data_IF_926231415523
#
_entry.id   IF_926231415523
#
_cell.length_a   1.000
_cell.length_b   1.000
_cell.length_c   1.000
_cell.angle_alpha   90.00
_cell.angle_beta   90.00
_cell.angle_gamma   90.00
#
_symmetry.space_group_name_H-M   'P 1'
#
loop_
_entity.id
_entity.type
_entity.pdbx_description
1 polymer ?
#
# COMPACT_ATOMS: atom_id res chain seq x y z
N UNK A 1 -6.41 29.59 -1.50
CA UNK A 1 -5.74 28.34 -0.78
C UNK A 1 -6.17 27.37 -1.98
N UNK A 2 -5.17 26.29 -2.35
CA UNK A 2 -5.08 25.40 -2.80
C UNK A 2 -6.16 24.17 -2.30
N UNK A 3 -7.01 23.77 -2.43
CA UNK A 3 -7.76 22.36 -1.46
C UNK A 3 -6.91 21.32 -1.70
N UNK A 4 -6.08 21.05 -0.68
CA UNK A 4 -5.20 19.74 -0.98
C UNK A 4 -5.69 18.86 -1.00
N UNK A 5 -6.18 17.42 -2.09
CA UNK A 5 -6.92 16.38 -2.29
C UNK A 5 -6.23 15.56 -1.24
N UNK A 6 -7.30 14.55 -0.52
CA UNK A 6 -6.91 14.30 0.15
C UNK A 6 -7.26 12.59 0.20
N UNK A 7 -7.22 11.08 0.93
CA UNK A 7 -7.80 10.24 0.31
C UNK A 7 -9.12 10.42 0.94
N UNK A 8 -10.39 10.12 -0.15
CA UNK A 8 -11.21 9.76 0.36
C UNK A 8 -11.78 8.61 1.20
N UNK A 9 -12.54 9.33 2.19
CA UNK A 9 -13.21 8.17 3.11
C UNK A 9 -13.57 6.78 2.77
N UNK A 10 -14.16 6.94 1.73
CA UNK A 10 -15.12 5.75 1.48
C UNK A 10 -13.72 4.80 0.52
N UNK A 11 -12.83 5.09 0.24
CA UNK A 11 -11.53 4.37 -0.10
C UNK A 11 -10.80 3.44 1.13
N UNK A 12 -11.27 4.02 2.53
CA UNK A 12 -10.76 3.41 3.49
C UNK A 12 -12.24 2.82 4.20
N UNK A 13 -13.05 2.95 4.04
CA UNK A 13 -14.37 2.01 4.96
C UNK A 13 -15.05 1.70 4.01
N UNK A 14 -15.11 1.46 3.04
CA UNK A 14 -15.89 0.08 1.79
C UNK A 14 -17.24 0.52 2.06
N UNK A 15 -18.13 -0.29 1.30
CA UNK A 15 -19.63 -0.06 1.27
C UNK A 15 -20.16 -0.71 2.47
N UNK A 16 -19.79 -2.05 3.33
CA UNK A 16 -20.08 -2.14 4.44
C UNK A 16 -19.51 -2.20 5.82
N UNK A 17 -18.75 -0.70 6.42
CA UNK A 17 -18.31 -0.07 7.22
C UNK A 17 -17.35 -0.64 7.35
N UNK A 18 -16.95 -1.80 7.13
CA UNK A 18 -15.33 -2.59 7.69
C UNK A 18 -14.43 -1.25 7.08
N UNK A 19 -13.31 -0.99 7.71
CA UNK A 19 -12.20 -0.51 7.33
C UNK A 19 -11.34 -1.58 6.44
N UNK A 20 -10.62 -1.08 5.19
CA UNK A 20 -9.63 -2.07 4.27
C UNK A 20 -8.43 -1.86 4.86
N UNK A 21 -7.79 -3.26 5.30
CA UNK A 21 -6.54 -3.56 5.68
C UNK A 21 -5.37 -2.64 4.51
N UNK A 22 -5.37 -2.75 3.54
CA UNK A 22 -4.74 -2.00 2.53
C UNK A 22 -5.30 -0.91 1.27
N UNK A 23 -4.70 0.14 1.15
CA UNK A 23 -5.32 0.65 -0.42
C UNK A 23 -4.24 1.24 -1.02
N UNK A 24 -4.08 1.17 -2.22
CA UNK A 24 -3.06 1.06 -3.29
C UNK A 24 -3.28 1.94 -4.58
N UNK A 25 -2.20 2.45 -5.39
CA UNK A 25 -2.27 2.70 -6.44
C UNK A 25 -1.25 2.57 -7.34
N UNK A 26 -1.76 2.61 -8.55
CA UNK A 26 -0.69 2.82 -9.75
C UNK A 26 0.55 3.57 -9.48
N UNK A 27 1.50 3.40 -9.72
CA UNK A 27 2.52 5.01 -9.96
C UNK A 27 2.63 5.05 -11.23
N UNK A 28 3.27 5.83 -12.11
CA UNK A 28 3.95 6.19 -13.59
C UNK A 28 5.28 5.37 -13.32
N UNK A 29 5.84 4.71 -13.49
CA UNK A 29 6.95 3.95 -13.88
C UNK A 29 7.91 4.97 -14.68
N UNK A 30 9.57 5.43 -14.64
CA UNK A 30 10.35 5.59 -15.70
C UNK A 30 10.79 5.25 -16.26
N UNK A 31 10.99 3.40 -15.95
CA UNK A 31 11.27 2.50 -16.72
C UNK A 31 10.16 1.78 -17.08
N UNK A 32 10.19 1.71 -18.33
CA UNK A 32 9.35 0.60 -19.42
C UNK A 32 9.33 -0.75 -18.62
N UNK A 33 10.21 -1.34 -17.91
CA UNK A 33 10.69 -2.81 -17.70
C UNK A 33 9.72 -3.41 -16.31
N UNK A 34 9.53 -2.28 -15.53
CA UNK A 34 8.76 -2.12 -14.40
C UNK A 34 7.69 -1.46 -14.65
N UNK A 35 6.30 -2.21 -13.64
CA UNK A 35 5.56 -1.53 -12.86
C UNK A 35 6.15 -0.94 -11.57
N UNK A 36 4.96 0.41 -11.07
CA UNK A 36 5.40 0.91 -9.78
C UNK A 36 3.90 1.17 -9.20
N UNK A 37 4.02 0.49 -8.03
CA UNK A 37 2.68 0.88 -6.96
C UNK A 37 3.38 1.37 -5.87
N UNK A 38 2.18 2.47 -5.22
CA UNK A 38 2.41 2.84 -3.44
C UNK A 38 0.86 2.44 -3.14
N UNK A 39 1.40 1.76 -1.80
CA UNK A 39 0.35 0.93 -0.82
C UNK A 39 0.41 1.36 0.37
N UNK A 40 -0.50 1.96 1.31
CA UNK A 40 -0.83 1.87 2.51
C UNK A 40 -1.22 1.09 3.24
N UNK A 41 -1.16 0.65 4.69
CA UNK A 41 -1.45 -0.11 5.30
C UNK A 41 -1.78 0.04 6.69
N UNK A 42 -3.03 -0.34 6.98
CA UNK A 42 -3.63 0.63 8.25
C UNK A 42 -3.06 -0.94 9.28
N UNK A 43 -2.07 -0.74 9.86
CA UNK A 43 -1.10 -1.59 10.78
C UNK A 43 -2.24 -1.83 12.27
N UNK A 44 -2.79 -1.06 12.44
CA UNK A 44 -3.30 -1.03 13.46
C UNK A 44 -5.07 -2.48 13.69
N UNK A 45 -4.71 -2.32 12.07
CA UNK A 45 -6.00 -3.74 12.36
C UNK A 45 -5.47 -5.02 12.39
N UNK A 46 -3.96 -5.25 12.09
CA UNK A 46 -3.32 -6.47 12.11
C UNK A 46 -3.25 -6.66 13.18
N UNK A 47 -3.30 -8.40 13.35
CA UNK A 47 -2.80 -8.96 14.82
C UNK A 47 -2.10 -9.74 14.87
N UNK A 48 -0.78 -8.61 15.75
CA UNK A 48 0.80 -9.56 15.55
C UNK A 48 0.87 -9.88 17.15
N UNK A 49 0.16 -10.94 18.15
CA UNK A 49 0.59 -11.31 19.38
C UNK A 49 -0.49 -12.74 19.51
N UNK A 50 -1.51 -12.88 18.55
CA UNK A 50 -2.07 -13.92 18.40
C UNK A 50 -2.07 -14.77 17.12
N UNK A 51 -1.07 -14.77 16.68
CA UNK A 51 -0.88 -15.46 15.13
C UNK A 51 -0.66 -16.89 15.46
N UNK A 52 -1.26 -17.62 14.44
CA UNK A 52 -1.05 -18.91 14.22
C UNK A 52 0.36 -19.35 13.71
N UNK A 53 0.82 -20.86 14.89
CA UNK A 53 2.18 -21.15 14.39
C UNK A 53 2.15 -21.35 12.50
N UNK A 54 3.00 -20.66 12.17
CA UNK A 54 2.84 -19.95 10.17
C UNK A 54 2.60 -19.60 9.74
N UNK A 55 1.98 -18.03 10.53
CA UNK A 55 1.44 -17.14 9.98
C UNK A 55 2.60 -15.64 9.98
N UNK A 56 3.62 -15.71 8.68
CA UNK A 56 4.61 -14.78 8.70
C UNK A 56 3.88 -13.14 8.12
N UNK A 57 3.71 -12.19 8.62
CA UNK A 57 3.88 -11.16 7.80
C UNK A 57 4.51 -10.57 6.85
N UNK A 58 4.95 -9.57 6.10
CA UNK A 58 5.57 -9.18 5.36
C UNK A 58 6.60 -8.49 6.02
N UNK A 59 8.16 -8.71 6.08
CA UNK A 59 8.76 -7.86 6.53
C UNK A 59 8.50 -6.62 6.98
N UNK A 60 8.18 -5.52 5.92
CA UNK A 60 7.90 -4.03 6.21
C UNK A 60 6.44 -4.14 7.40
N UNK A 61 5.37 -4.76 7.32
CA UNK A 61 4.36 -4.93 8.26
C UNK A 61 5.32 -5.11 9.99
N UNK A 62 5.91 -6.17 9.61
CA UNK A 62 6.93 -6.81 10.69
C UNK A 62 7.67 -5.66 11.22
N UNK A 63 8.19 -4.68 10.72
CA UNK A 63 8.59 -3.41 11.11
C UNK A 63 7.94 -2.46 11.24
N UNK A 64 6.69 -2.14 11.71
CA UNK A 64 5.65 -1.13 10.66
C UNK A 64 4.78 -1.23 12.09
N UNK A 65 4.82 -2.72 12.96
CA UNK A 65 3.73 -3.27 14.01
C UNK A 65 3.58 -2.23 14.88
N UNK A 66 4.75 -1.31 15.36
CA UNK A 66 4.33 -0.01 16.50
C UNK A 66 3.37 0.71 15.83
N UNK A 67 3.39 1.22 14.81
CA UNK A 67 2.53 1.76 14.41
C UNK A 67 1.65 1.89 13.79
N UNK A 68 0.49 3.16 13.57
CA UNK A 68 -0.61 2.73 13.16
C UNK A 68 -0.74 2.78 11.27
N UNK A 69 0.13 3.63 10.79
CA UNK A 69 -0.13 3.11 9.34
C UNK A 69 1.74 2.86 8.67
N UNK A 70 1.60 2.30 7.64
CA UNK A 70 2.79 2.07 6.80
C UNK A 70 2.49 2.71 5.35
N UNK A 71 3.59 3.02 4.93
CA UNK A 71 3.47 3.74 3.28
C UNK A 71 4.61 2.71 2.50
N UNK A 72 4.40 2.03 1.56
CA UNK A 72 5.52 1.30 0.83
C UNK A 72 5.25 1.81 -0.76
N UNK A 73 6.28 2.26 -1.28
CA UNK A 73 6.17 2.45 -3.04
C UNK A 73 7.23 1.10 -3.15
N UNK A 74 7.03 0.51 -4.11
CA UNK A 74 7.30 -0.64 -4.59
C UNK A 74 7.28 -1.11 -6.26
N UNK A 75 8.45 -1.83 -7.11
CA UNK A 75 8.13 -1.92 -7.82
C UNK A 75 8.20 -3.53 -8.34
N UNK A 76 7.83 -3.65 -9.70
CA UNK A 76 7.86 -5.44 -10.18
C UNK A 76 7.84 -5.15 -11.83
N UNK A 77 8.57 -6.55 -12.08
CA UNK A 77 9.10 -6.86 -13.19
C UNK A 77 8.37 -6.87 -14.27
N UNK A 78 7.40 -6.26 -15.23
CA UNK A 78 6.33 -6.44 -16.34
C UNK A 78 6.40 -7.89 -16.65
N UNK A 79 8.02 -8.30 -16.87
CA UNK A 79 7.83 -10.09 -17.23
C UNK A 79 7.09 -11.04 -16.51
N UNK A 80 7.30 -10.40 -14.99
CA UNK A 80 6.92 -11.18 -14.41
C UNK A 80 5.32 -11.40 -13.98
N UNK A 81 4.66 -10.68 -14.82
CA UNK A 81 2.85 -9.96 -14.62
C UNK A 81 2.89 -10.91 -15.57
N UNK A 82 3.30 -11.09 -16.59
CA UNK A 82 3.19 -11.60 -18.25
C UNK A 82 3.36 -13.01 -18.10
N UNK A 83 4.14 -13.67 -16.87
CA UNK A 83 4.22 -14.99 -17.59
C UNK A 83 4.31 -15.86 -16.30
N UNK A 84 3.54 -14.97 -15.15
CA UNK A 84 3.67 -16.13 -13.85
C UNK A 84 2.14 -15.95 -13.46
N UNK A 85 1.26 -16.67 -13.24
CA UNK A 85 -0.47 -16.75 -12.04
C UNK A 85 0.30 -16.14 -11.10
N UNK A 86 1.27 -16.39 -10.45
CA UNK A 86 0.95 -15.67 -9.08
C UNK A 86 2.62 -14.63 -8.77
N UNK A 87 2.42 -14.07 -7.73
CA UNK A 87 3.48 -13.13 -7.44
C UNK A 87 3.48 -12.78 -5.91
N UNK A 88 5.17 -13.21 -5.51
CA UNK A 88 5.08 -13.23 -4.53
C UNK A 88 5.81 -12.33 -3.73
N UNK A 89 5.67 -11.81 -2.71
CA UNK A 89 6.79 -10.48 -1.98
C UNK A 89 8.31 -10.77 -2.61
N UNK A 90 8.67 -11.92 -2.93
CA UNK A 90 10.28 -11.67 -3.06
C UNK A 90 10.55 -11.02 -4.88
N UNK A 91 9.25 -11.33 -5.55
CA UNK A 91 9.23 -10.93 -6.53
C UNK A 91 9.13 -8.96 -6.68
N UNK A 92 8.64 -8.60 -5.75
CA UNK A 92 8.34 -6.95 -5.84
C UNK A 92 9.51 -6.74 -4.87
N UNK A 93 10.24 -5.32 -5.28
CA UNK A 93 11.17 -4.36 -4.56
C UNK A 93 10.49 -3.28 -4.43
N UNK A 94 10.50 -3.57 -2.58
CA UNK A 94 10.01 -2.30 -1.96
C UNK A 94 11.51 -1.26 -2.33
N UNK A 95 10.97 0.05 -3.23
CA UNK A 95 11.91 1.45 -3.13
C UNK A 95 11.82 2.83 -2.33
N UNK A 96 10.52 2.45 -0.80
CA UNK A 96 10.56 3.57 -0.43
C UNK A 96 9.17 2.76 0.98
N UNK A 97 9.86 3.00 2.16
CA UNK A 97 8.68 2.18 3.47
C UNK A 97 9.09 3.29 4.30
N UNK A 98 7.53 3.71 4.73
CA UNK A 98 7.44 4.79 6.06
C UNK A 98 6.43 4.66 7.10
N UNK A 99 7.11 5.10 7.84
CA UNK A 99 5.82 4.63 9.32
C UNK A 99 4.81 5.80 9.27
N UNK A 100 3.90 6.00 9.82
CA UNK A 100 2.90 6.65 10.31
C UNK A 100 2.08 6.74 11.38
N UNK A 101 1.65 7.68 11.97
CA UNK A 101 0.60 7.55 13.02
C UNK A 101 -0.77 8.35 13.03
N UNK A 102 -0.93 9.59 11.75
CA UNK A 102 -2.13 10.04 11.36
C UNK A 102 -2.44 10.23 9.81
N UNK A 103 -3.62 10.12 9.36
CA UNK A 103 -3.81 10.44 8.12
C UNK A 103 -3.08 11.69 7.77
N UNK A 104 -3.23 12.63 8.81
CA UNK A 104 -2.73 13.90 8.16
C UNK A 104 -1.30 13.82 7.45
N UNK A 105 -0.56 12.85 8.11
CA UNK A 105 0.79 12.43 8.10
C UNK A 105 1.27 11.91 6.46
N UNK A 106 0.28 10.97 6.61
CA UNK A 106 -0.50 10.08 5.24
C UNK A 106 -0.64 11.44 3.70
N UNK A 107 -1.23 12.19 4.09
CA UNK A 107 -2.00 13.33 3.31
C UNK A 107 -0.90 14.30 2.87
N UNK A 108 -0.01 14.06 3.74
CA UNK A 108 1.36 15.60 3.65
C UNK A 108 2.29 14.82 2.99
N UNK A 109 2.43 13.46 2.98
CA UNK A 109 3.68 12.93 2.37
C UNK A 109 3.11 12.73 1.07
N UNK A 110 1.82 12.42 0.69
CA UNK A 110 1.18 12.10 -0.87
C UNK A 110 1.46 13.24 -1.50
N UNK A 111 1.36 14.45 -0.57
CA UNK A 111 1.32 15.63 -1.11
C UNK A 111 2.56 16.31 -1.96
N UNK A 112 3.91 16.01 -0.73
CA UNK A 112 4.90 16.20 -1.32
C UNK A 112 6.08 15.47 -1.69
N UNK A 113 5.26 14.16 -2.61
CA UNK A 113 5.88 13.28 -3.49
C UNK A 113 4.95 13.44 -4.51
N UNK A 114 4.45 14.31 -4.87
CA UNK A 114 3.38 14.25 -6.26
C UNK A 114 2.45 13.31 -6.38
N UNK A 115 2.13 12.63 -5.65
CA UNK A 115 1.06 11.42 -5.20
C UNK A 115 -0.35 12.23 -5.39
N UNK A 116 -1.46 11.57 -6.36
CA UNK A 116 -2.58 12.21 -6.60
C UNK A 116 -3.27 11.08 -5.35
N UNK A 117 -3.68 11.76 -4.05
CA UNK A 117 -4.32 10.64 -3.02
C UNK A 117 -6.10 10.29 -3.50
N UNK A 118 -6.75 11.05 -4.78
CA UNK A 118 -8.06 10.48 -5.41
C UNK A 118 -7.90 9.29 -6.30
N UNK A 119 -6.78 8.74 -6.54
CA UNK A 119 -6.75 7.31 -7.45
C UNK A 119 -6.50 6.11 -6.73
N UNK A 120 -6.33 6.33 -5.11
CA UNK A 120 -6.25 5.01 -4.46
C UNK A 120 -7.39 4.48 -4.82
N UNK A 121 -7.62 3.03 -4.56
CA UNK A 121 -8.34 2.54 -4.54
C UNK A 121 -8.04 1.26 -3.44
N UNK A 122 -9.40 0.31 -3.44
CA UNK A 122 -9.45 -0.80 -2.23
C UNK A 122 -8.37 -2.01 -3.03
N UNK A 123 -8.13 -2.86 -2.47
CA UNK A 123 -7.39 -3.81 -3.06
C UNK A 123 -8.06 -4.90 -4.33
N UNK A 124 -9.33 -5.41 -3.65
CA UNK A 124 -10.41 -5.84 -4.89
C UNK A 124 -10.39 -5.24 -6.36
N UNK A 125 -10.26 -3.83 -6.78
CA UNK A 125 -10.38 -2.86 -7.67
C UNK A 125 -8.64 -2.08 -8.13
N UNK A 126 -7.85 -3.09 -7.30
CA UNK A 126 -6.35 -2.75 -7.74
C UNK A 126 -6.06 -3.96 -8.36
N UNK A 127 -5.66 -3.20 -9.55
CA UNK A 127 -4.45 -4.63 -10.09
C UNK A 127 -3.35 -4.78 -9.26
N UNK A 128 -3.33 -4.95 -8.22
CA UNK A 128 -2.25 -5.09 -7.17
C UNK A 128 -1.49 -6.82 -7.17
N UNK A 129 -0.11 -6.59 -7.11
CA UNK A 129 0.38 -8.32 -7.31
C UNK A 129 0.66 -8.71 -5.55
N UNK A 130 0.25 -8.12 -4.90
CA UNK A 130 0.77 -8.21 -2.96
C UNK A 130 -0.29 -8.98 -3.10
N UNK A 131 -0.64 -10.73 -3.07
CA UNK A 131 -1.34 -11.00 -1.98
C UNK A 131 -1.78 -11.35 -0.48
#
# INVERSE_FOLDING_TARGET
MSFQKTILRKTWWGLEAKSYTEIAQELPSQDASLKKWIAIYAVYHLNFENRSSGESYYKFLEYAKNSKYVIIEFTLPIHLLETRDSIGANDTTITKCKTMETEEEINSFLYENNINPELFTPPWTCEYPLD
#
